data_IF_626025439411
#
_entry.id   IF_626025439411
#
_cell.length_a   1.000
_cell.length_b   1.000
_cell.length_c   1.000
_cell.angle_alpha   90.00
_cell.angle_beta   90.00
_cell.angle_gamma   90.00
#
_symmetry.space_group_name_H-M   'P 1'
#
loop_
_entity.id
_entity.type
_entity.pdbx_description
1 polymer ?
#
# COMPACT_ATOMS: atom_id res chain seq x y z
N UNK A 1 29.15 -24.64 1.40
CA UNK A 1 28.99 -24.91 0.49
C UNK A 1 28.20 -23.45 0.15
N UNK A 2 28.52 -21.95 -0.41
CA UNK A 2 27.37 -20.69 -0.29
C UNK A 2 26.50 -21.06 -0.98
N UNK A 3 24.81 -20.52 -0.26
CA UNK A 3 23.56 -20.91 -0.99
C UNK A 3 23.52 -19.68 -1.74
N UNK A 4 24.32 -18.75 -2.22
CA UNK A 4 24.41 -17.58 -3.05
C UNK A 4 25.68 -18.22 -4.24
N UNK A 5 24.88 -18.01 -5.49
CA UNK A 5 25.84 -18.38 -6.21
C UNK A 5 26.03 -16.76 -6.99
N UNK A 6 27.42 -16.46 -7.89
CA UNK A 6 27.95 -14.92 -8.01
C UNK A 6 27.68 -15.20 -9.82
N UNK A 7 27.02 -14.49 -10.27
CA UNK A 7 27.38 -14.59 -11.89
C UNK A 7 27.17 -13.34 -12.46
N UNK A 8 28.41 -13.59 -13.58
CA UNK A 8 28.75 -11.99 -14.15
C UNK A 8 28.31 -11.91 -15.59
N UNK A 9 27.31 -11.05 -15.12
CA UNK A 9 26.78 -10.44 -16.81
C UNK A 9 27.24 -8.92 -17.25
N UNK A 10 27.76 -8.50 -18.10
CA UNK A 10 28.60 -8.14 -18.43
C UNK A 10 29.56 -7.11 -17.33
N UNK A 11 29.61 -6.01 -16.91
CA UNK A 11 30.26 -5.61 -15.96
C UNK A 11 29.71 -5.43 -14.16
N UNK A 12 28.74 -6.28 -14.13
CA UNK A 12 28.14 -6.82 -13.09
C UNK A 12 28.04 -7.99 -12.73
N UNK A 13 28.14 -8.19 -11.31
CA UNK A 13 27.88 -9.62 -10.29
C UNK A 13 26.58 -9.38 -10.28
N UNK A 14 25.80 -10.57 -10.12
CA UNK A 14 24.75 -10.43 -9.59
C UNK A 14 24.37 -11.97 -9.00
N UNK A 15 24.32 -12.00 -7.97
CA UNK A 15 23.67 -13.19 -6.82
C UNK A 15 22.09 -13.82 -7.30
N UNK A 16 22.57 -14.85 -7.54
CA UNK A 16 21.38 -16.08 -7.76
C UNK A 16 20.78 -16.76 -6.23
N UNK A 17 20.26 -16.78 -6.32
CA UNK A 17 19.12 -17.02 -4.59
C UNK A 17 18.28 -17.91 -4.82
N UNK A 18 18.97 -19.05 -4.20
CA UNK A 18 17.95 -20.44 -4.37
C UNK A 18 17.05 -20.86 -2.62
N UNK A 19 17.47 -20.53 -1.83
CA UNK A 19 16.91 -20.92 -0.57
C UNK A 19 16.92 -19.52 0.28
N UNK A 20 16.36 -20.01 1.41
CA UNK A 20 15.89 -19.21 2.31
C UNK A 20 17.24 -18.59 3.21
N UNK A 21 17.94 -19.80 3.51
CA UNK A 21 19.68 -19.52 3.86
C UNK A 21 20.17 -18.40 2.83
N UNK A 22 20.36 -19.11 1.73
CA UNK A 22 20.94 -18.05 0.48
C UNK A 22 20.54 -16.24 0.72
N UNK A 23 19.12 -16.37 0.58
CA UNK A 23 18.45 -14.92 0.98
C UNK A 23 18.91 -14.50 2.42
N UNK A 24 19.00 -15.44 3.25
CA UNK A 24 19.72 -14.85 4.72
C UNK A 24 21.07 -14.52 4.66
N UNK A 25 21.37 -15.04 3.94
CA UNK A 25 23.75 -15.18 3.32
C UNK A 25 23.50 -13.41 2.84
N UNK A 26 22.84 -13.10 1.84
CA UNK A 26 22.27 -12.19 1.16
C UNK A 26 22.17 -11.09 2.16
N UNK A 27 21.40 -10.87 2.89
CA UNK A 27 20.49 -9.96 3.38
C UNK A 27 21.91 -9.72 4.79
N UNK A 28 22.77 -10.69 5.28
CA UNK A 28 23.88 -10.41 6.09
C UNK A 28 25.45 -9.99 5.17
N UNK A 29 25.04 -10.26 3.93
CA UNK A 29 26.18 -9.49 3.35
C UNK A 29 25.88 -7.60 2.84
N UNK A 30 24.35 -7.41 2.32
CA UNK A 30 24.02 -5.90 2.92
C UNK A 30 24.30 -5.52 3.98
N UNK A 31 23.92 -6.06 4.96
CA UNK A 31 23.98 -5.73 6.04
C UNK A 31 25.67 -5.19 6.90
N UNK A 32 26.76 -6.36 6.59
CA UNK A 32 27.77 -6.26 6.84
C UNK A 32 27.96 -6.70 8.24
N UNK A 33 27.14 -8.06 8.70
CA UNK A 33 27.36 -8.58 10.26
C UNK A 33 28.69 -8.90 10.17
N UNK A 34 28.64 -9.21 11.75
CA UNK A 34 29.87 -9.67 12.15
C UNK A 34 30.33 -11.17 12.29
N UNK A 35 29.20 -12.44 11.95
CA UNK A 35 29.00 -13.15 11.81
C UNK A 35 29.17 -13.44 10.18
N UNK A 36 28.60 -12.58 9.63
CA UNK A 36 29.60 -12.86 7.78
C UNK A 36 31.03 -12.21 7.44
N UNK A 37 31.11 -11.31 8.15
CA UNK A 37 32.56 -10.63 8.15
C UNK A 37 33.55 -12.13 8.62
N UNK A 38 33.01 -12.81 9.49
CA UNK A 38 33.70 -14.16 10.51
C UNK A 38 33.87 -15.33 9.21
N UNK A 39 32.64 -15.65 8.57
CA UNK A 39 32.26 -16.73 8.46
C UNK A 39 33.03 -17.31 6.93
N UNK A 40 33.75 -16.05 5.92
CA UNK A 40 34.40 -16.01 4.95
C UNK A 40 35.83 -15.85 4.70
N UNK A 41 36.84 -16.27 4.46
CA UNK A 41 38.08 -16.34 4.32
C UNK A 41 38.61 -15.81 3.49
N UNK A 42 37.18 -14.84 2.51
CA UNK A 42 37.73 -14.67 1.27
C UNK A 42 37.85 -13.06 1.42
N UNK A 43 37.70 -12.10 2.16
CA UNK A 43 37.75 -10.76 2.46
C UNK A 43 36.37 -10.25 1.69
N UNK A 44 35.14 -10.66 1.72
CA UNK A 44 33.52 -9.70 1.39
C UNK A 44 33.84 -9.25 2.62
N UNK A 45 33.43 -7.77 2.29
CA UNK A 45 33.08 -6.38 2.87
C UNK A 45 31.57 -6.83 2.94
N UNK A 46 31.08 -5.96 3.57
CA UNK A 46 29.63 -5.25 3.61
C UNK A 46 29.16 -4.85 2.61
N UNK A 47 28.24 -4.79 1.15
CA UNK A 47 28.29 -4.82 0.31
C UNK A 47 26.90 -4.24 0.03
N UNK A 48 26.09 -3.12 0.23
CA UNK A 48 24.64 -2.73 0.23
C UNK A 48 24.69 -2.33 -1.49
N UNK A 49 25.11 -2.40 -2.35
CA UNK A 49 24.69 -1.98 -3.95
C UNK A 49 25.12 -3.46 -4.43
N UNK A 50 25.43 -4.58 -4.03
CA UNK A 50 25.04 -5.55 -4.08
C UNK A 50 23.55 -5.89 -5.00
N UNK A 51 23.65 -6.89 -6.12
CA UNK A 51 22.51 -7.19 -7.05
C UNK A 51 22.22 -8.66 -7.01
N UNK A 52 21.12 -8.94 -6.70
CA UNK A 52 20.36 -10.31 -6.44
C UNK A 52 19.37 -10.39 -7.44
N UNK A 53 19.37 -11.84 -7.67
CA UNK A 53 17.67 -12.53 -8.45
C UNK A 53 17.61 -13.53 -7.78
N UNK A 54 16.27 -13.49 -7.66
CA UNK A 54 15.94 -14.54 -6.71
C UNK A 54 15.78 -16.04 -8.45
N UNK A 55 15.96 -17.29 -7.79
CA UNK A 55 15.71 -18.27 -8.82
C UNK A 55 14.46 -19.28 -8.31
N UNK A 56 14.19 -19.16 -7.14
CA UNK A 56 12.99 -20.07 -7.13
C UNK A 56 12.00 -18.89 -6.03
N UNK A 57 11.00 -19.42 -5.53
CA UNK A 57 10.00 -19.08 -4.64
C UNK A 57 10.90 -19.52 -3.22
N UNK A 58 10.75 -18.30 -2.20
CA UNK A 58 12.05 -18.74 -0.68
C UNK A 58 10.66 -18.84 0.31
N UNK A 59 10.80 -19.66 1.39
CA UNK A 59 10.30 -19.98 2.28
C UNK A 59 11.38 -20.15 3.55
N UNK A 60 10.88 -18.63 4.30
CA UNK A 60 11.57 -18.00 5.00
C UNK A 60 11.38 -19.29 6.61
N UNK A 61 10.38 -19.61 6.79
CA UNK A 61 10.05 -20.68 7.58
C UNK A 61 11.52 -21.72 8.42
N UNK A 62 12.65 -21.35 7.77
CA UNK A 62 13.86 -21.84 8.47
C UNK A 62 14.80 -20.90 8.96
N UNK A 63 14.65 -19.62 8.63
CA UNK A 63 15.62 -18.48 8.99
C UNK A 63 14.67 -17.77 9.94
N UNK A 64 13.35 -17.53 9.98
CA UNK A 64 12.65 -16.36 10.67
C UNK A 64 11.21 -17.54 11.18
N UNK A 65 10.48 -16.56 12.37
CA UNK A 65 9.14 -17.35 12.43
C UNK A 65 8.94 -17.15 13.78
N UNK A 66 7.58 -17.04 13.79
CA UNK A 66 6.80 -17.10 15.76
C UNK A 66 7.72 -17.98 16.70
N UNK A 67 7.65 -17.98 18.22
CA UNK A 67 7.57 -19.01 18.75
C UNK A 67 6.91 -20.28 18.93
N UNK A 68 7.24 -21.54 18.74
CA UNK A 68 6.59 -22.85 18.72
C UNK A 68 7.27 -23.68 19.92
N UNK A 69 6.25 -24.33 20.78
CA UNK A 69 6.95 -24.98 21.45
C UNK A 69 7.64 -24.72 22.89
N UNK A 70 7.52 -23.53 22.99
CA UNK A 70 8.14 -23.03 23.89
C UNK A 70 9.83 -22.19 23.48
N UNK A 71 9.71 -22.79 22.20
CA UNK A 71 11.29 -21.74 21.60
C UNK A 71 11.13 -20.88 21.10
N UNK A 72 11.62 -19.34 21.35
CA UNK A 72 11.80 -18.51 21.06
C UNK A 72 11.68 -17.87 19.93
N UNK A 73 10.60 -16.79 19.33
CA UNK A 73 10.85 -16.50 17.75
C UNK A 73 11.71 -15.97 17.51
N UNK A 74 12.18 -16.08 16.44
CA UNK A 74 13.31 -15.55 15.05
C UNK A 74 12.85 -13.93 14.89
N UNK A 75 13.20 -12.78 14.81
CA UNK A 75 13.13 -12.28 14.03
C UNK A 75 13.39 -11.94 12.57
N UNK A 76 12.87 -11.84 11.43
CA UNK A 76 13.83 -11.42 9.92
C UNK A 76 15.02 -10.15 11.00
N UNK A 77 15.92 -10.00 9.98
CA UNK A 77 16.86 -8.92 9.98
C UNK A 77 16.49 -7.77 8.83
N UNK A 78 16.01 -7.19 8.99
CA UNK A 78 15.41 -6.34 7.26
C UNK A 78 17.21 -5.82 6.40
N UNK A 79 16.95 -6.14 5.46
CA UNK A 79 18.14 -5.78 4.13
C UNK A 79 17.88 -4.13 4.26
N UNK A 80 19.48 -3.75 4.47
CA UNK A 80 19.62 -2.27 4.44
C UNK A 80 18.76 -1.62 6.02
N UNK A 81 19.91 -1.62 6.69
CA UNK A 81 19.85 -1.26 8.76
C UNK A 81 19.12 -0.01 8.82
N UNK A 82 18.79 0.09 9.85
CA UNK A 82 17.43 0.37 10.99
C UNK A 82 17.97 1.29 12.36
N UNK A 83 19.17 1.83 11.70
CA UNK A 83 19.57 2.36 13.19
C UNK A 83 20.17 4.09 13.34
N UNK A 84 20.90 3.95 12.29
CA UNK A 84 20.95 4.98 11.85
C UNK A 84 20.64 5.57 10.07
N UNK A 85 20.31 6.55 9.78
CA UNK A 85 20.14 6.28 8.42
C UNK A 85 21.18 6.19 7.28
N UNK A 86 22.32 5.29 7.73
CA UNK A 86 23.58 5.66 6.79
C UNK A 86 23.96 4.31 5.93
N UNK A 87 23.01 3.04 6.14
CA UNK A 87 23.12 2.05 5.32
C UNK A 87 21.98 1.45 4.77
N UNK A 88 21.49 2.00 3.63
CA UNK A 88 20.30 1.77 2.79
C UNK A 88 21.12 0.75 1.63
N UNK A 89 19.74 -0.18 1.39
CA UNK A 89 19.99 -1.22 0.13
C UNK A 89 20.34 -0.01 -1.20
N UNK A 90 21.01 -0.34 -1.90
CA UNK A 90 21.46 0.52 -2.84
C UNK A 90 21.47 -0.19 -4.42
N UNK A 91 21.56 -1.39 -4.38
CA UNK A 91 21.65 -2.73 -5.02
C UNK A 91 20.34 -2.90 -5.77
N UNK A 92 20.57 -3.96 -7.37
CA UNK A 92 18.94 -4.45 -7.74
C UNK A 92 18.82 -5.38 -7.31
N UNK A 93 17.53 -6.04 -7.01
CA UNK A 93 17.12 -6.99 -6.43
C UNK A 93 15.75 -7.20 -7.30
N UNK A 94 15.94 -8.11 -7.90
CA UNK A 94 15.01 -8.96 -8.92
C UNK A 94 14.54 -10.07 -8.27
N UNK A 95 12.97 -9.92 -8.50
CA UNK A 95 12.51 -11.03 -7.93
C UNK A 95 11.93 -12.25 -8.77
N UNK A 96 12.27 -11.86 -10.07
CA UNK A 96 12.02 -12.43 -11.23
C UNK A 96 10.09 -13.41 -11.62
N UNK A 97 9.53 -12.72 -10.43
CA UNK A 97 8.23 -13.26 -10.41
C UNK A 97 7.94 -14.25 -9.14
N UNK A 98 9.22 -14.18 -8.34
CA UNK A 98 9.19 -15.38 -7.63
C UNK A 98 8.34 -14.52 -6.19
N UNK A 99 8.13 -15.61 -5.38
CA UNK A 99 7.87 -15.29 -3.64
C UNK A 99 8.37 -15.48 -3.26
N UNK A 100 9.26 -14.43 -1.87
CA UNK A 100 9.56 -14.39 -0.60
C UNK A 100 8.34 -14.65 0.48
N UNK A 101 8.01 -15.91 0.84
CA UNK A 101 6.94 -16.81 1.73
C UNK A 101 7.65 -16.78 3.20
N UNK A 102 6.61 -16.59 4.23
CA UNK A 102 7.21 -16.79 5.77
C UNK A 102 7.86 -15.84 6.13
N UNK A 103 7.92 -14.34 6.19
CA UNK A 103 8.55 -13.56 6.56
C UNK A 103 7.70 -13.09 7.80
N UNK A 104 8.40 -13.19 8.88
CA UNK A 104 8.03 -13.15 10.36
C UNK A 104 9.02 -11.62 10.77
N UNK A 105 8.45 -10.71 11.28
CA UNK A 105 9.16 -9.65 11.90
C UNK A 105 8.31 -9.46 13.32
N UNK A 106 9.06 -9.09 14.45
CA UNK A 106 7.91 -8.82 16.08
C UNK A 106 9.12 -8.58 16.85
N UNK A 107 9.80 -7.33 16.60
CA UNK A 107 11.01 -6.67 17.01
C UNK A 107 10.40 -5.26 17.31
N UNK A 108 10.99 -4.37 18.65
CA UNK A 108 10.83 -2.93 19.06
C UNK A 108 12.03 -2.65 18.55
N UNK A 109 13.51 -2.99 18.11
CA UNK A 109 14.81 -2.66 17.52
C UNK A 109 14.91 -1.72 16.64
N UNK A 110 14.09 -2.21 16.13
CA UNK A 110 14.42 -1.67 14.41
C UNK A 110 13.70 -0.48 13.86
N UNK A 111 13.81 0.25 13.49
CA UNK A 111 13.51 1.98 13.37
C UNK A 111 12.89 1.68 11.76
N UNK A 112 13.43 1.03 11.20
CA UNK A 112 12.94 0.37 9.97
C UNK A 112 12.39 -1.05 10.03
N UNK A 113 10.98 -1.28 9.33
CA UNK A 113 11.16 -2.93 9.48
C UNK A 113 10.30 -3.59 8.02
N UNK A 114 10.39 -4.48 7.87
CA UNK A 114 10.38 -5.21 6.25
C UNK A 114 10.98 -6.06 5.52
N UNK A 115 10.97 -6.46 4.70
CA UNK A 115 12.14 -7.68 3.81
C UNK A 115 13.38 -6.50 3.71
N UNK A 116 13.00 -5.54 3.45
CA UNK A 116 13.76 -4.62 3.69
C UNK A 116 13.45 -3.33 4.79
N UNK A 117 14.52 -3.15 4.99
CA UNK A 117 14.68 -2.12 6.35
C UNK A 117 14.47 -0.31 5.66
N UNK A 118 15.81 -0.29 4.66
CA UNK A 118 15.48 1.01 3.75
C UNK A 118 16.30 0.50 2.27
N UNK A 119 15.42 0.86 1.32
CA UNK A 119 15.82 1.00 0.27
C UNK A 119 16.24 2.57 -0.04
N UNK A 120 17.67 2.73 -0.65
CA UNK A 120 18.13 4.08 -1.16
C UNK A 120 18.10 4.52 -1.96
N UNK A 121 18.37 5.29 -2.85
CA UNK A 121 18.60 6.31 -3.85
C UNK A 121 18.51 5.41 -4.83
N UNK A 122 19.49 4.99 -5.23
CA UNK A 122 19.79 3.88 -6.31
C UNK A 122 19.13 3.02 -5.98
N UNK A 123 18.93 2.25 -5.03
CA UNK A 123 18.50 1.27 -4.90
C UNK A 123 17.28 0.43 -5.71
N UNK A 124 16.79 -0.75 -6.29
CA UNK A 124 15.89 -1.06 -7.23
C UNK A 124 15.42 -2.79 -6.40
N UNK A 125 14.04 -2.35 -6.40
CA UNK A 125 13.37 -3.76 -5.66
C UNK A 125 12.24 -3.69 -7.33
N UNK A 126 12.53 -4.92 -7.55
CA UNK A 126 11.71 -5.61 -8.72
C UNK A 126 10.99 -6.88 -8.89
N UNK A 127 9.43 -6.89 -9.69
CA UNK A 127 9.24 -8.03 -9.70
C UNK A 127 8.89 -9.14 -8.77
N UNK A 128 8.64 -8.78 -7.65
CA UNK A 128 8.52 -9.94 -6.27
C UNK A 128 7.68 -9.84 -5.55
N UNK A 129 7.14 -11.25 -5.37
CA UNK A 129 5.94 -11.28 -3.91
C UNK A 129 6.51 -11.65 -2.63
N UNK A 130 6.04 -10.74 -1.84
CA UNK A 130 6.62 -11.07 -0.54
C UNK A 130 5.15 -11.45 0.26
N UNK A 131 4.94 -12.74 1.32
CA UNK A 131 3.93 -12.89 1.61
C UNK A 131 4.17 -13.22 3.24
N UNK A 132 4.27 -11.86 4.19
CA UNK A 132 4.47 -12.32 5.67
C UNK A 132 3.62 -13.08 6.72
N UNK A 133 3.79 -13.88 7.86
CA UNK A 133 2.79 -14.51 8.64
C UNK A 133 2.70 -12.99 9.26
N UNK A 134 3.55 -12.71 9.70
CA UNK A 134 3.47 -11.40 11.10
C UNK A 134 4.35 -10.08 10.45
N UNK A 135 4.33 -8.91 10.58
CA UNK A 135 5.28 -7.50 10.58
C UNK A 135 4.41 -6.75 11.81
N UNK A 136 5.12 -6.87 12.64
CA UNK A 136 4.67 -6.27 13.74
C UNK A 136 5.97 -5.36 14.50
N UNK A 137 5.83 -4.18 14.35
CA UNK A 137 6.97 -3.45 14.95
C UNK A 137 6.20 -2.61 15.94
N UNK A 138 7.40 -2.93 17.25
CA UNK A 138 6.69 -1.71 18.43
C UNK A 138 7.95 -0.71 18.92
N UNK A 139 8.90 0.08 17.89
CA UNK A 139 9.36 0.63 17.67
C UNK A 139 9.06 2.62 18.45
N UNK A 140 9.01 2.78 19.23
CA UNK A 140 8.39 4.34 19.44
C UNK A 140 9.72 4.88 20.48
N UNK A 141 9.89 6.18 19.51
CA UNK A 141 10.74 7.33 20.00
C UNK A 141 9.81 8.98 19.98
N UNK A 142 10.35 9.65 20.53
CA UNK A 142 9.63 10.93 20.64
C UNK A 142 10.26 11.68 19.29
N UNK A 143 11.37 11.43 18.76
CA UNK A 143 12.11 12.32 17.58
C UNK A 143 12.31 11.61 16.34
N UNK A 144 12.05 10.13 16.07
CA UNK A 144 12.62 9.60 15.02
C UNK A 144 11.12 8.68 14.37
N UNK A 145 10.26 8.71 13.75
CA UNK A 145 9.24 7.80 13.10
C UNK A 145 9.76 7.09 12.71
N UNK A 146 9.43 5.56 12.72
CA UNK A 146 9.92 4.93 12.39
C UNK A 146 8.61 4.27 11.01
N UNK A 147 9.52 3.51 10.22
CA UNK A 147 8.96 3.26 9.12
C UNK A 147 8.67 1.34 9.18
N UNK A 148 7.48 0.85 9.05
CA UNK A 148 6.95 -0.30 8.86
C UNK A 148 6.35 -0.97 7.59
N UNK A 149 6.70 -1.71 7.12
CA UNK A 149 5.90 -2.41 5.60
C UNK A 149 5.94 -4.09 5.55
N UNK A 150 5.71 -4.43 4.62
CA UNK A 150 5.85 -5.84 4.27
C UNK A 150 7.33 -5.69 3.60
N UNK A 151 7.18 -5.45 2.56
CA UNK A 151 8.11 -4.99 1.66
C UNK A 151 9.54 -3.89 2.23
N UNK A 152 9.13 -3.27 2.34
CA UNK A 152 10.30 -1.73 3.31
C UNK A 152 9.49 -1.01 4.45
N UNK A 153 10.60 -0.91 5.31
CA UNK A 153 10.09 0.18 6.05
C UNK A 153 10.24 1.84 5.64
N UNK A 154 11.23 2.12 5.11
CA UNK A 154 11.61 3.16 4.32
C UNK A 154 12.47 2.83 2.52
N UNK A 155 11.47 4.00 1.93
CA UNK A 155 12.19 3.96 0.07
C UNK A 155 12.40 5.50 -0.06
N UNK A 156 13.58 5.51 -0.57
CA UNK A 156 14.03 6.52 -1.34
C UNK A 156 14.83 6.09 -3.44
N UNK A 157 14.36 4.69 -3.19
CA UNK A 157 14.86 3.94 -4.33
C UNK A 157 13.18 4.16 -5.35
N UNK A 158 13.32 2.88 -5.93
CA UNK A 158 12.80 2.71 -6.49
C UNK A 158 11.98 1.18 -6.76
N UNK A 159 10.83 0.91 -6.66
CA UNK A 159 10.01 -0.01 -5.98
C UNK A 159 8.70 -0.72 -6.94
N UNK A 160 9.18 -1.66 -8.10
CA UNK A 160 8.43 -1.87 -9.50
C UNK A 160 7.70 -3.10 -9.49
N UNK A 161 6.63 -3.26 -9.75
CA UNK A 161 5.64 -4.72 -9.99
C UNK A 161 5.87 -5.57 -8.54
N UNK A 162 5.83 -5.16 -7.56
CA UNK A 162 6.17 -6.02 -6.10
C UNK A 162 4.67 -6.05 -5.25
N UNK A 163 4.19 -7.06 -4.66
CA UNK A 163 3.49 -7.21 -4.08
C UNK A 163 3.89 -7.92 -2.68
N UNK A 164 2.45 -7.25 -1.82
CA UNK A 164 2.91 -7.15 -0.08
C UNK A 164 1.49 -8.16 -0.01
N UNK A 165 1.65 -9.06 0.75
CA UNK A 165 0.61 -9.85 1.49
C UNK A 165 0.97 -10.07 3.06
N UNK A 166 -0.12 -9.67 4.27
CA UNK A 166 0.08 -10.12 5.51
C UNK A 166 0.39 -9.14 6.48
N UNK A 167 -0.14 -9.17 7.71
CA UNK A 167 -1.13 -8.10 8.56
C UNK A 167 0.35 -7.55 8.72
N UNK A 168 0.45 -6.30 9.07
CA UNK A 168 1.14 -5.34 9.31
C UNK A 168 0.61 -4.33 10.71
N UNK A 169 1.43 -4.56 11.91
CA UNK A 169 0.79 -3.90 13.16
C UNK A 169 2.31 -2.90 13.93
N UNK A 170 1.66 -1.57 14.41
CA UNK A 170 2.79 -0.94 15.28
C UNK A 170 2.05 -0.75 16.32
N UNK A 171 2.65 -0.36 17.37
CA UNK A 171 2.39 0.33 18.34
C UNK A 171 2.76 1.42 19.14
N UNK A 172 3.37 1.83 18.17
CA UNK A 172 5.02 3.13 18.60
C UNK A 172 3.97 4.36 18.13
N UNK A 173 4.42 5.43 19.07
CA UNK A 173 3.75 6.73 18.53
C UNK A 173 4.76 7.45 17.55
N UNK A 174 3.92 8.31 16.67
CA UNK A 174 4.53 9.17 15.33
C UNK A 174 4.82 7.54 14.29
N UNK A 175 3.81 6.73 14.46
CA UNK A 175 4.84 5.86 13.68
C UNK A 175 4.25 5.58 11.94
N UNK A 176 5.17 5.67 10.89
CA UNK A 176 4.33 5.14 9.35
C UNK A 176 4.62 3.99 9.05
N UNK A 177 3.17 3.47 8.32
CA UNK A 177 2.75 2.06 8.78
C UNK A 177 1.97 1.82 7.54
N UNK A 178 2.44 1.15 6.77
CA UNK A 178 1.97 0.47 5.28
C UNK A 178 2.18 -0.76 4.90
N UNK A 179 0.86 -0.92 4.34
CA UNK A 179 1.41 -2.64 3.45
C UNK A 179 2.23 -3.24 3.00
N UNK A 180 2.88 -2.16 1.96
CA UNK A 180 3.95 -2.43 1.33
C UNK A 180 5.04 -1.65 1.86
N UNK A 181 4.77 -0.44 1.83
CA UNK A 181 6.22 0.41 2.65
C UNK A 181 5.30 1.54 3.51
N UNK A 182 6.37 1.58 4.72
CA UNK A 182 6.10 2.54 5.65
C UNK A 182 5.89 4.17 5.37
N UNK A 183 7.57 4.52 5.03
CA UNK A 183 7.74 5.57 4.73
C UNK A 183 8.61 5.85 2.99
N UNK A 184 7.87 6.21 1.81
CA UNK A 184 7.89 6.71 1.17
C UNK A 184 8.46 8.47 0.54
N UNK A 185 10.00 8.53 1.27
CA UNK A 185 10.45 9.78 0.76
C UNK A 185 11.48 10.29 -0.29
N UNK A 186 10.65 10.79 -1.28
CA UNK A 186 10.90 11.15 -2.72
C UNK A 186 11.23 9.71 -3.29
N UNK A 187 10.92 8.25 -3.20
CA UNK A 187 11.19 7.43 -3.73
C UNK A 187 9.89 7.34 -5.05
N UNK A 188 10.07 6.08 -5.79
CA UNK A 188 8.76 5.50 -6.65
C UNK A 188 8.72 4.47 -6.37
N UNK A 189 7.48 4.10 -6.65
CA UNK A 189 6.29 3.31 -6.51
C UNK A 189 5.31 2.67 -7.62
N UNK A 190 5.74 1.73 -8.48
CA UNK A 190 5.13 1.55 -9.62
C UNK A 190 4.46 0.40 -9.55
N UNK A 191 3.14 -0.08 -10.42
CA UNK A 191 2.89 -1.06 -10.11
C UNK A 191 2.70 -1.93 -9.04
N UNK A 192 2.05 -1.96 -8.02
CA UNK A 192 2.64 -2.19 -6.47
C UNK A 192 1.11 -2.35 -5.77
N UNK A 193 1.04 -3.73 -5.13
CA UNK A 193 -0.01 -3.38 -4.22
C UNK A 193 0.41 -4.08 -2.97
N UNK A 194 -1.20 -4.35 -2.50
CA UNK A 194 -0.90 -4.68 -1.06
C UNK A 194 -2.23 -5.18 -0.36
N UNK A 195 -2.49 -6.15 -0.07
CA UNK A 195 -3.52 -7.63 0.47
C UNK A 195 -3.97 -7.27 1.89
N UNK A 196 -2.55 -6.99 2.95
CA UNK A 196 -2.78 -7.82 4.43
C UNK A 196 -3.26 -6.24 5.21
N UNK A 197 -4.31 -6.64 6.36
CA UNK A 197 -4.69 -5.38 7.02
C UNK A 197 -3.49 -5.01 8.11
N UNK A 198 -3.48 -3.40 7.78
CA UNK A 198 -2.87 -2.97 8.80
C UNK A 198 -3.32 -2.03 10.03
N UNK A 199 -2.54 -2.21 10.67
CA UNK A 199 -2.64 -1.75 12.27
C UNK A 199 -1.80 -0.61 13.25
N UNK A 200 -2.67 0.35 13.65
CA UNK A 200 -1.96 0.71 14.53
C UNK A 200 -2.41 1.18 16.01
N UNK A 201 -1.78 1.30 17.27
CA UNK A 201 -2.43 1.47 18.77
C UNK A 201 -1.93 3.03 19.03
N UNK A 202 -0.40 3.63 17.95
CA UNK A 202 0.47 4.39 18.62
C UNK A 202 -0.75 5.89 18.11
N UNK A 203 -0.16 7.11 19.29
CA UNK A 203 -0.67 8.41 18.74
C UNK A 203 -0.25 9.13 17.10
N UNK A 204 -0.79 10.36 16.79
CA UNK A 204 -0.06 10.50 15.79
C UNK A 204 0.57 9.83 14.77
N UNK A 205 0.06 9.09 14.54
CA UNK A 205 0.42 7.65 13.10
C UNK A 205 -0.11 8.48 11.99
N UNK A 206 0.75 7.53 11.14
CA UNK A 206 0.35 8.04 9.86
C UNK A 206 0.44 6.14 8.84
N UNK A 207 -0.93 6.13 8.83
CA UNK A 207 -1.20 4.34 8.57
C UNK A 207 -1.80 4.71 7.38
N UNK A 208 -1.58 3.97 6.36
CA UNK A 208 -1.68 3.56 4.63
C UNK A 208 -1.98 1.59 4.61
N UNK A 209 -3.03 1.66 3.77
CA UNK A 209 -2.69 0.09 3.14
C UNK A 209 -1.97 0.10 2.60
N UNK A 210 -1.33 0.93 1.53
CA UNK A 210 -0.09 0.60 0.93
C UNK A 210 1.20 1.45 1.37
N UNK A 211 0.98 2.26 1.92
CA UNK A 211 1.71 3.31 2.07
C UNK A 211 1.65 4.70 3.37
N UNK A 212 2.21 4.39 4.40
CA UNK A 212 2.22 5.01 5.72
C UNK A 212 2.22 6.74 5.30
N UNK A 213 3.38 7.08 4.92
CA UNK A 213 3.91 8.30 4.48
C UNK A 213 4.39 8.63 2.82
N UNK A 214 3.74 9.46 2.16
CA UNK A 214 4.16 9.32 0.53
C UNK A 214 4.54 11.14 0.80
N UNK A 215 5.72 10.99 0.23
CA UNK A 215 6.72 12.28 0.08
C UNK A 215 7.30 12.45 -1.84
N UNK A 216 7.00 11.31 -2.11
CA UNK A 216 7.66 10.65 -3.16
C UNK A 216 6.49 10.63 -4.54
N UNK A 217 6.40 9.84 -5.77
CA UNK A 217 5.86 9.34 -6.87
C UNK A 217 4.97 7.79 -6.39
N UNK A 218 3.51 8.08 -6.51
CA UNK A 218 3.59 6.48 -6.65
C UNK A 218 2.63 6.10 -7.98
N UNK A 219 2.73 5.24 -8.42
CA UNK A 219 2.08 4.96 -9.95
C UNK A 219 1.06 3.76 -10.23
N UNK A 220 0.01 3.51 -10.44
CA UNK A 220 -0.85 2.58 -10.72
C UNK A 220 -0.44 0.81 -9.90
N UNK A 221 -1.34 1.62 -8.50
CA UNK A 221 -0.91 0.84 -7.11
C UNK A 221 -2.13 0.83 -6.72
N UNK A 222 -2.63 -0.29 -5.96
CA UNK A 222 -4.02 -0.54 -5.31
C UNK A 222 -3.91 -1.12 -3.71
N UNK A 223 -4.71 -0.93 -2.73
CA UNK A 223 -4.56 -1.83 -1.43
C UNK A 223 -5.75 -2.26 -1.15
N UNK A 224 -5.98 -3.35 -0.66
CA UNK A 224 -7.45 -3.87 -0.13
C UNK A 224 -7.59 -4.29 1.13
N UNK A 225 -6.95 -4.70 1.82
CA UNK A 225 -6.48 -4.76 3.57
C UNK A 225 -7.17 -3.75 3.81
N UNK A 226 -8.12 -4.39 5.56
CA UNK A 226 -8.41 -3.41 6.17
C UNK A 226 -7.32 -2.23 6.98
N UNK A 227 -8.01 -1.38 7.61
CA UNK A 227 -6.76 -0.21 8.10
C UNK A 227 -7.40 0.28 8.88
N UNK A 228 -6.06 0.31 10.00
CA UNK A 228 -7.30 0.67 11.65
C UNK A 228 -6.16 1.07 12.41
N UNK A 229 -6.49 2.33 13.11
CA UNK A 229 -6.19 3.53 13.57
C UNK A 229 -6.71 3.67 15.28
N UNK A 230 -5.93 3.07 16.45
CA UNK A 230 -6.79 3.40 17.36
C UNK A 230 -6.11 4.24 18.32
N UNK A 231 -4.94 4.86 18.20
CA UNK A 231 -4.58 6.12 18.65
C UNK A 231 -5.12 7.21 18.41
N UNK A 232 -4.73 8.38 19.38
CA UNK A 232 -5.46 9.72 19.00
C UNK A 232 -4.43 10.59 17.90
N UNK A 233 -5.33 11.53 17.43
CA UNK A 233 -4.62 11.83 15.97
C UNK A 233 -4.02 11.71 14.75
N UNK A 234 -4.61 10.04 14.32
CA UNK A 234 -3.87 9.84 13.43
C UNK A 234 -4.12 10.65 11.97
N UNK A 235 -3.62 10.10 10.64
CA UNK A 235 -3.81 9.84 9.60
C UNK A 235 -4.17 8.40 9.07
N UNK A 236 -5.14 8.78 8.57
CA UNK A 236 -5.67 7.18 8.03
C UNK A 236 -6.20 6.89 7.13
N UNK A 237 -5.66 6.58 6.00
CA UNK A 237 -6.29 6.49 4.33
C UNK A 237 -6.17 4.66 4.04
N UNK A 238 -7.39 4.37 3.54
CA UNK A 238 -7.35 3.01 2.98
C UNK A 238 -5.98 2.77 1.80
N UNK A 239 -5.75 3.32 1.50
CA UNK A 239 -4.33 3.59 0.70
C UNK A 239 -3.32 4.36 1.27
N UNK A 240 -3.24 5.55 1.06
CA UNK A 240 -2.18 6.54 1.67
C UNK A 240 -2.52 7.36 3.51
N UNK A 241 -1.82 7.07 4.25
CA UNK A 241 -1.89 7.64 5.34
C UNK A 241 -1.94 9.09 4.96
N UNK A 242 -0.34 9.51 4.74
CA UNK A 242 -0.78 11.04 4.66
C UNK A 242 0.44 11.30 3.23
N UNK A 243 0.05 11.70 2.34
CA UNK A 243 0.56 12.35 0.82
C UNK A 243 0.64 14.03 0.66
N UNK A 244 2.27 14.14 0.33
CA UNK A 244 2.82 15.78 0.13
C UNK A 244 3.26 15.34 -1.29
N UNK A 245 2.83 16.33 -2.28
CA UNK A 245 3.56 17.14 -3.57
C UNK A 245 3.67 15.59 -4.56
N UNK A 246 2.40 15.30 -4.68
CA UNK A 246 2.36 13.78 -5.53
C UNK A 246 1.82 14.43 -6.71
N UNK A 247 1.60 13.41 -7.69
CA UNK A 247 0.60 13.13 -8.75
C UNK A 247 -0.12 11.88 -8.46
N UNK A 248 -1.59 11.45 -8.43
CA UNK A 248 -2.12 10.77 -7.78
C UNK A 248 -3.35 10.22 -9.17
N UNK A 249 -3.03 9.16 -10.01
CA UNK A 249 -4.08 9.16 -11.22
C UNK A 249 -4.13 7.48 -11.06
N UNK A 250 -5.76 6.95 -11.27
CA UNK A 250 -5.95 6.21 -11.91
C UNK A 250 -5.93 4.81 -10.22
N UNK A 251 -5.80 5.39 -9.21
CA UNK A 251 -5.79 4.49 -7.68
C UNK A 251 -6.94 4.18 -6.85
N UNK A 252 -6.91 2.98 -6.49
CA UNK A 252 -7.93 2.43 -5.48
C UNK A 252 -7.63 1.72 -4.19
N UNK A 253 -8.70 2.32 -3.42
CA UNK A 253 -8.78 1.46 -1.91
C UNK A 253 -10.39 0.57 -1.84
N UNK A 254 -10.13 -0.74 -1.40
CA UNK A 254 -11.40 -1.53 -0.86
C UNK A 254 -11.77 -2.16 0.38
N UNK A 255 -10.42 -1.40 1.35
CA UNK A 255 -10.64 -1.77 2.63
C UNK A 255 -11.17 -1.01 3.50
N UNK A 256 -12.08 -1.59 4.31
CA UNK A 256 -12.56 -0.79 5.33
C UNK A 256 -11.79 -0.01 6.26
N UNK A 257 -12.04 1.21 6.69
CA UNK A 257 -11.26 2.14 7.63
C UNK A 257 -11.87 2.38 8.50
N UNK A 258 -10.93 2.44 10.01
CA UNK A 258 -11.47 2.77 11.35
C UNK A 258 -10.46 3.68 11.88
N UNK A 259 -10.76 4.79 13.11
CA UNK A 259 -9.93 5.15 13.57
C UNK A 259 -10.27 6.25 14.47
N UNK A 260 -9.31 7.16 14.94
CA UNK A 260 -9.37 9.06 15.35
C UNK A 260 -8.70 9.42 14.49
N UNK A 261 -8.84 11.09 13.90
CA UNK A 261 -8.37 11.54 13.38
C UNK A 261 -8.75 12.06 12.13
N UNK A 262 -7.29 12.20 11.17
CA UNK A 262 -7.72 12.31 9.53
C UNK A 262 -7.94 10.85 9.13
N UNK A 263 -9.59 10.50 8.70
CA UNK A 263 -9.74 9.23 8.64
C UNK A 263 -10.12 9.20 7.02
N UNK A 264 -9.94 8.39 5.62
CA UNK A 264 -10.86 8.03 4.60
C UNK A 264 -10.56 6.89 4.10
N UNK A 265 -11.13 6.71 3.11
CA UNK A 265 -11.05 5.61 2.42
C UNK A 265 -9.88 5.20 1.41
N UNK A 266 -9.40 6.82 1.15
CA UNK A 266 -7.86 6.38 0.07
C UNK A 266 -6.85 7.29 0.60
N UNK A 267 -6.95 8.48 1.19
CA UNK A 267 -6.09 9.10 1.65
C UNK A 267 -6.39 10.22 2.83
N UNK A 268 -5.53 9.77 4.35
CA UNK A 268 -5.64 10.34 5.60
C UNK A 268 -5.81 11.94 5.14
N UNK A 269 -4.87 12.28 5.18
CA UNK A 269 -4.63 13.88 4.61
C UNK A 269 -3.83 14.15 3.31
N UNK A 270 -3.88 14.67 2.43
CA UNK A 270 -3.02 15.36 1.15
C UNK A 270 -2.48 16.69 1.37
N UNK A 271 -1.71 16.80 0.84
CA UNK A 271 -1.18 18.22 0.35
C UNK A 271 -0.67 18.89 -0.75
N UNK A 272 -1.03 19.63 -1.40
CA UNK A 272 -0.23 20.27 -3.15
C UNK A 272 -0.14 18.89 -3.68
N UNK A 273 -1.39 18.55 -3.95
CA UNK A 273 -1.28 16.96 -4.98
C UNK A 273 -2.66 17.05 -5.85
N UNK A 274 -2.28 16.74 -6.83
CA UNK A 274 -3.31 16.16 -8.13
C UNK A 274 -3.65 15.21 -7.93
N UNK A 275 -5.68 14.82 -8.10
CA UNK A 275 -6.31 13.51 -7.52
C UNK A 275 -6.96 13.31 -8.13
N UNK A 276 -6.91 12.70 -9.75
CA UNK A 276 -7.53 12.35 -10.61
C UNK A 276 -7.77 10.73 -10.68
N UNK A 277 -9.01 10.75 -11.28
CA UNK A 277 -9.93 9.12 -11.47
C UNK A 277 -9.39 8.08 -10.31
N UNK A 278 -9.49 8.09 -9.16
CA UNK A 278 -8.76 7.69 -8.05
C UNK A 278 -10.83 7.36 -7.17
N UNK A 279 -10.42 5.71 -7.06
CA UNK A 279 -11.71 5.61 -6.03
C UNK A 279 -11.65 4.78 -4.70
N UNK A 280 -12.90 4.65 -3.66
CA UNK A 280 -12.89 3.76 -2.68
C UNK A 280 -14.25 3.60 -2.12
N UNK A 281 -14.29 2.29 -1.82
CA UNK A 281 -15.36 1.35 -2.21
C UNK A 281 -15.52 0.72 -0.46
N UNK A 282 -14.60 0.77 0.66
CA UNK A 282 -14.48 0.87 1.76
C UNK A 282 -14.87 1.18 2.45
N UNK A 283 -15.69 0.93 3.46
CA UNK A 283 -16.56 1.32 4.90
C UNK A 283 -15.33 2.57 5.53
N UNK A 284 -16.17 3.62 5.85
CA UNK A 284 -14.74 3.94 6.80
C UNK A 284 -16.14 4.79 7.90
N UNK A 285 -15.57 4.53 9.20
CA UNK A 285 -15.99 4.84 10.82
C UNK A 285 -14.84 5.42 11.18
N UNK A 286 -15.16 6.75 12.45
CA UNK A 286 -14.40 6.93 13.23
C UNK A 286 -14.82 8.37 13.76
N UNK A 287 -13.45 9.19 14.18
CA UNK A 287 -13.70 10.62 15.36
C UNK A 287 -13.25 11.62 14.40
N UNK A 288 -13.41 12.60 14.12
CA UNK A 288 -12.66 13.60 13.46
C UNK A 288 -12.91 14.53 12.10
N UNK A 289 -12.17 14.23 11.14
CA UNK A 289 -12.51 14.50 9.42
C UNK A 289 -12.38 12.99 9.06
N UNK A 290 -14.00 13.15 8.46
CA UNK A 290 -13.95 11.25 7.73
C UNK A 290 -14.76 11.78 6.69
N UNK A 291 -13.41 11.68 5.71
CA UNK A 291 -14.05 11.24 4.44
C UNK A 291 -14.46 9.97 3.42
N UNK A 292 -14.82 9.89 2.61
CA UNK A 292 -15.18 8.66 1.47
C UNK A 292 -13.95 8.36 0.50
N UNK A 293 -13.21 9.53 0.36
CA UNK A 293 -12.09 9.46 -0.41
C UNK A 293 -10.90 10.17 0.10
N UNK A 294 -11.36 11.42 0.72
CA UNK A 294 -9.65 11.98 1.70
C UNK A 294 -10.20 13.02 2.59
N UNK A 295 -9.71 12.37 4.00
CA UNK A 295 -9.96 12.77 5.22
C UNK A 295 -9.85 14.20 5.23
N UNK A 296 -8.74 14.67 4.85
CA UNK A 296 -8.47 16.04 5.20
C UNK A 296 -7.59 16.17 3.78
N UNK A 297 -8.34 17.42 2.88
CA UNK A 297 -7.98 18.50 2.00
C UNK A 297 -7.37 19.81 1.99
N UNK A 298 -6.33 19.60 2.00
CA UNK A 298 -5.14 21.20 2.09
C UNK A 298 -4.54 21.26 0.81
N UNK A 299 -5.25 22.56 -0.08
CA UNK A 299 -4.67 22.76 -1.43
C UNK A 299 -4.70 21.75 -2.40
N UNK A 300 -5.22 20.31 -2.18
CA UNK A 300 -5.67 20.07 -3.52
C UNK A 300 -6.64 20.11 -4.73
N UNK A 301 -6.18 19.94 -6.13
CA UNK A 301 -7.13 19.72 -7.03
C UNK A 301 -7.53 17.91 -7.17
N UNK A 302 -8.87 17.83 -6.71
CA UNK A 302 -9.72 16.57 -6.93
C UNK A 302 -10.79 16.57 -8.23
N UNK A 303 -10.11 15.67 -8.66
CA UNK A 303 -11.30 15.93 -10.26
C UNK A 303 -11.75 14.23 -10.64
N UNK A 304 -12.80 13.76 -11.01
CA UNK A 304 -13.14 12.61 -11.73
C UNK A 304 -13.05 11.44 -10.28
N UNK A 305 -13.39 11.68 -9.24
CA UNK A 305 -13.02 10.71 -8.07
C UNK A 305 -14.00 10.23 -7.23
N UNK A 306 -14.49 9.04 -6.84
CA UNK A 306 -15.26 8.44 -6.00
C UNK A 306 -15.24 7.87 -4.96
N UNK A 307 -16.56 7.96 -4.11
CA UNK A 307 -16.51 6.80 -2.78
C UNK A 307 -17.89 6.45 -2.93
N UNK A 308 -17.95 5.19 -2.34
CA UNK A 308 -19.09 4.34 -2.62
C UNK A 308 -19.50 3.71 -1.07
N UNK A 309 -18.15 3.57 -0.04
CA UNK A 309 -18.25 3.04 0.92
C UNK A 309 -19.05 3.63 2.01
N UNK A 310 -20.03 3.37 3.25
CA UNK A 310 -20.65 3.99 3.98
C UNK A 310 -19.50 4.64 4.67
N UNK A 311 -19.79 6.55 5.26
CA UNK A 311 -19.35 7.34 5.87
C UNK A 311 -19.64 7.59 6.88
N UNK A 312 -19.23 6.77 8.64
CA UNK A 312 -20.03 7.29 9.61
C UNK A 312 -18.94 7.60 10.53
N UNK A 313 -19.24 8.25 11.69
CA UNK A 313 -18.50 9.23 13.23
C UNK A 313 -19.12 9.03 14.16
N UNK A 314 -18.32 9.59 15.40
CA UNK A 314 -19.00 8.93 16.30
C UNK A 314 -18.00 10.02 17.01
N UNK A 315 -18.93 11.22 17.84
CA UNK A 315 -17.94 12.29 17.98
C UNK A 315 -18.51 13.64 18.06
N UNK A 316 -18.32 14.54 19.19
CA UNK A 316 -19.26 16.10 18.64
C UNK A 316 -18.03 16.73 17.93
N UNK A 317 -18.10 16.85 17.18
CA UNK A 317 -17.32 17.88 16.33
C UNK A 317 -16.53 17.03 15.22
N UNK A 318 -17.10 15.77 14.70
CA UNK A 318 -17.06 15.06 13.38
C UNK A 318 -17.19 15.82 12.09
N UNK A 319 -16.38 16.22 11.40
CA UNK A 319 -16.33 16.62 10.03
C UNK A 319 -16.75 15.32 8.59
N UNK A 320 -18.01 15.07 8.40
CA UNK A 320 -18.15 13.67 7.81
C UNK A 320 -19.19 14.43 6.31
N UNK A 321 -17.53 14.00 5.62
CA UNK A 321 -18.42 13.76 3.90
C UNK A 321 -18.18 12.69 3.64
N UNK A 322 -19.05 12.29 2.19
CA UNK A 322 -18.97 11.57 1.19
C UNK A 322 -17.34 11.55 0.62
N UNK A 323 -17.40 12.50 -0.17
CA UNK A 323 -16.08 12.34 -1.01
C UNK A 323 -14.96 13.03 0.64
N UNK A 324 -14.93 14.13 0.90
CA UNK A 324 -13.91 14.71 1.84
C UNK A 324 -14.77 15.34 2.94
N UNK A 325 -13.73 14.84 4.50
CA UNK A 325 -13.95 15.22 5.58
C UNK A 325 -13.91 16.57 5.57
N UNK A 326 -12.84 17.09 5.53
CA UNK A 326 -12.31 18.79 5.79
C UNK A 326 -11.58 18.88 4.64
N UNK A 327 -12.21 19.85 4.02
CA UNK A 327 -11.53 21.09 2.85
C UNK A 327 -11.03 22.64 3.70
N UNK A 328 -9.89 22.05 3.33
CA UNK A 328 -9.24 23.22 3.56
C UNK A 328 -8.36 24.06 2.41
N UNK A 329 -8.92 23.55 1.22
CA UNK A 329 -8.34 23.92 -0.59
C UNK A 329 -9.07 24.69 -0.67
N UNK A 330 -8.32 25.96 -1.63
CA UNK A 330 -9.24 26.65 -2.55
C UNK A 330 -9.07 25.73 -3.81
N UNK A 331 -8.49 24.98 -4.25
CA UNK A 331 -8.08 24.15 -5.59
C UNK A 331 -9.68 23.66 -5.62
N UNK A 332 -10.11 23.24 -6.81
CA UNK A 332 -11.34 22.59 -7.34
C UNK A 332 -11.43 21.23 -6.87
N UNK A 333 -12.66 21.00 -6.97
CA UNK A 333 -13.11 19.42 -6.85
C UNK A 333 -14.35 19.40 -7.57
N UNK A 334 -13.98 18.76 -8.87
CA UNK A 334 -14.93 18.84 -9.72
C UNK A 334 -15.10 17.05 -10.46
N UNK A 335 -16.24 16.93 -10.95
CA UNK A 335 -16.52 16.31 -11.32
C UNK A 335 -16.58 14.63 -10.61
N UNK A 336 -16.65 14.54 -9.48
CA UNK A 336 -16.45 13.71 -8.14
C UNK A 336 -18.18 12.86 -7.71
N UNK A 337 -18.14 12.30 -7.24
CA UNK A 337 -19.24 11.45 -6.70
C UNK A 337 -19.08 10.42 -5.31
N UNK A 338 -19.65 10.38 -4.68
CA UNK A 338 -20.25 9.68 -3.49
C UNK A 338 -21.62 9.65 -2.81
N UNK A 339 -21.53 8.15 -2.20
CA UNK A 339 -23.11 7.77 -1.88
C UNK A 339 -23.33 7.85 -0.40
N UNK A 340 -24.80 7.79 -0.01
CA UNK A 340 -24.93 7.67 1.49
C UNK A 340 -24.85 6.62 1.91
N UNK A 341 -24.72 6.16 3.42
CA UNK A 341 -25.04 5.00 4.31
C UNK A 341 -26.60 4.76 4.03
N UNK A 342 -26.57 3.56 4.52
CA UNK A 342 -28.28 2.97 4.80
C UNK A 342 -28.86 4.26 6.18
N UNK A 343 -28.24 4.93 7.34
CA UNK A 343 -28.25 5.65 8.18
C UNK A 343 -28.50 6.91 7.42
N UNK A 344 -28.58 7.33 6.55
CA UNK A 344 -28.34 8.46 5.73
C UNK A 344 -27.15 9.43 5.98
N UNK A 345 -26.38 9.20 6.63
CA UNK A 345 -24.99 9.67 6.60
C UNK A 345 -23.99 9.48 5.92
N UNK A 346 -22.54 10.54 5.36
CA UNK A 346 -22.99 11.43 5.54
C UNK A 346 -23.86 12.31 4.79
N UNK A 347 -24.15 13.33 5.43
CA UNK A 347 -25.01 14.26 4.75
C UNK A 347 -24.74 15.27 3.56
N UNK A 348 -23.66 15.61 3.49
CA UNK A 348 -22.99 15.76 2.33
C UNK A 348 -21.71 15.12 1.74
N UNK A 349 -21.18 15.89 0.56
CA UNK A 349 -19.85 15.51 0.28
C UNK A 349 -19.02 16.21 0.35
N UNK A 350 -18.68 17.26 1.24
CA UNK A 350 -17.61 17.50 2.39
C UNK A 350 -18.33 17.76 3.10
N UNK A 351 -17.54 17.49 4.80
CA UNK A 351 -18.20 17.55 5.76
C UNK A 351 -17.96 18.73 6.34
N UNK A 352 -16.77 19.22 6.27
CA UNK A 352 -16.23 20.76 6.98
C UNK A 352 -15.55 21.19 5.84
N UNK A 353 -15.54 22.78 5.54
CA UNK A 353 -15.04 23.51 4.77
C UNK A 353 -15.38 25.24 5.05
N UNK A 354 -13.27 25.10 4.91
CA UNK A 354 -13.24 26.87 5.38
C UNK A 354 -12.42 27.50 4.00
N UNK A 355 -13.00 27.35 3.05
CA UNK A 355 -12.36 27.99 1.81
C UNK A 355 -13.36 27.64 0.79
N UNK A 356 -14.24 29.02 0.36
CA UNK A 356 -14.99 29.29 -0.77
C UNK A 356 -14.70 29.36 -1.74
N UNK A 357 -13.27 28.69 -2.35
CA UNK A 357 -12.50 29.46 -3.40
C UNK A 357 -12.41 28.97 -4.68
N UNK A 358 -12.46 27.38 -4.65
CA UNK A 358 -12.73 26.80 -5.62
C UNK A 358 -13.70 26.52 -6.45
N UNK A 359 -13.80 25.66 -7.78
CA UNK A 359 -15.18 25.26 -8.00
C UNK A 359 -15.10 24.14 -7.92
N UNK A 360 -16.65 23.43 -7.46
CA UNK A 360 -16.90 22.17 -6.84
C UNK A 360 -18.09 21.93 -7.25
N UNK A 361 -17.84 20.63 -8.05
CA UNK A 361 -18.74 19.92 -8.67
C UNK A 361 -18.80 18.65 -8.13
N UNK A 362 -19.36 17.91 -7.15
CA UNK A 362 -19.77 16.92 -6.27
C UNK A 362 -21.26 16.47 -6.32
N UNK A 363 -21.48 15.21 -7.08
CA UNK A 363 -22.62 14.60 -7.12
C UNK A 363 -22.84 13.35 -5.92
N UNK A 364 -24.37 13.38 -5.55
CA UNK A 364 -24.79 12.53 -4.39
C UNK A 364 -24.94 11.20 -5.21
N UNK A 365 -24.77 9.86 -4.95
CA UNK A 365 -25.22 8.34 -6.19
C UNK A 365 -26.65 8.66 -5.75
N UNK A 366 -27.49 8.25 -6.02
CA UNK A 366 -29.22 8.22 -5.19
C UNK A 366 -29.25 6.26 -6.20
N UNK A 367 -29.78 5.60 -5.26
CA UNK A 367 -30.02 4.44 -6.04
C UNK A 367 -28.94 3.06 -5.89
N UNK A 368 -29.63 1.77 -6.09
CA UNK A 368 -28.83 0.87 -6.32
C UNK A 368 -28.04 0.71 -7.75
N UNK A 369 -28.53 1.60 -8.62
CA UNK A 369 -27.81 1.87 -9.48
C UNK A 369 -26.20 1.21 -9.72
N UNK A 370 -26.04 0.19 -10.63
CA UNK A 370 -24.35 -0.46 -10.87
C UNK A 370 -23.65 0.40 -11.77
N UNK A 371 -24.22 1.93 -12.09
CA UNK A 371 -23.89 2.44 -13.14
C UNK A 371 -22.81 3.17 -12.99
N UNK A 372 -22.23 3.69 -11.88
CA UNK A 372 -21.23 4.61 -10.95
C UNK A 372 -20.23 5.10 -12.01
N UNK A 373 -19.48 4.20 -12.27
CA UNK A 373 -17.95 3.77 -12.68
C UNK A 373 -18.23 4.25 -14.08
N UNK A 374 -18.83 3.95 -14.92
CA UNK A 374 -19.61 3.97 -16.43
C UNK A 374 -19.66 5.55 -16.45
N UNK A 375 -20.27 6.72 -15.42
CA UNK A 375 -20.95 7.39 -15.63
C UNK A 375 -19.85 8.47 -15.36
N UNK A 376 -18.89 8.19 -14.11
CA UNK A 376 -17.75 9.04 -13.48
C UNK A 376 -16.68 8.93 -14.75
N UNK A 377 -16.35 7.65 -15.40
CA UNK A 377 -15.42 7.55 -16.11
C UNK A 377 -16.26 8.36 -17.85
N UNK A 378 -16.98 8.11 -17.84
CA UNK A 378 -17.82 8.63 -19.33
C UNK A 378 -17.69 10.37 -18.86
N UNK A 379 -17.71 11.15 -17.77
CA UNK A 379 -17.41 12.12 -17.72
C UNK A 379 -16.09 12.98 -17.96
N UNK A 380 -15.24 12.24 -16.72
CA UNK A 380 -13.42 12.14 -17.25
C UNK A 380 -13.11 12.12 -18.38
N UNK A 381 -13.74 11.14 -19.18
CA UNK A 381 -13.57 10.86 -20.86
C UNK A 381 -14.03 12.59 -21.95
N UNK A 382 -15.21 12.60 -21.54
CA UNK A 382 -15.78 14.09 -22.12
C UNK A 382 -15.03 15.18 -21.39
N UNK A 383 -14.19 15.30 -20.45
CA UNK A 383 -13.57 16.28 -20.36
C UNK A 383 -12.12 16.67 -20.66
N UNK A 384 -11.59 15.84 -21.91
CA UNK A 384 -10.52 15.25 -22.50
C UNK A 384 -9.30 14.70 -22.01
N UNK A 385 -9.83 14.22 -20.64
CA UNK A 385 -9.32 13.33 -19.84
C UNK A 385 -8.22 11.45 -20.77
N UNK A 386 -7.81 11.27 -20.93
CA UNK A 386 -6.82 10.05 -22.15
C UNK A 386 -7.27 8.66 -21.32
N UNK A 387 -8.44 8.31 -21.82
CA UNK A 387 -8.62 7.15 -21.21
C UNK A 387 -6.80 5.96 -21.27
N UNK A 388 -6.44 5.78 -20.45
CA UNK A 388 -5.49 4.38 -21.22
C UNK A 388 -5.97 3.30 -21.49
N UNK A 389 -5.58 3.09 -22.24
CA UNK A 389 -6.47 1.30 -23.15
C UNK A 389 -4.79 1.15 -22.15
N UNK A 390 -5.72 -0.07 -21.42
CA UNK A 390 -4.41 -0.51 -21.11
C UNK A 390 -3.92 -1.54 -22.16
N UNK A 391 -2.97 -1.57 -23.00
CA UNK A 391 -1.71 -2.26 -23.21
C UNK A 391 -1.01 -2.42 -21.85
N UNK A 392 -1.95 -2.81 -21.02
CA UNK A 392 -1.08 -4.18 -20.00
C UNK A 392 -0.31 -4.84 -20.79
N UNK A 393 0.88 -5.27 -20.67
CA UNK A 393 1.93 -5.89 -21.27
C UNK A 393 1.42 -6.98 -21.42
N UNK A 394 1.16 -7.56 -22.34
CA UNK A 394 0.70 -9.51 -22.54
C UNK A 394 1.73 -10.11 -21.36
N UNK A 395 2.77 -9.88 -21.01
CA UNK A 395 3.30 -10.08 -19.59
C UNK A 395 2.49 -11.11 -18.49
N UNK A 396 1.84 -9.86 -18.18
CA UNK A 396 1.15 -9.59 -16.56
C UNK A 396 -0.29 -10.60 -17.04
N UNK A 397 -0.77 -11.06 -18.19
CA UNK A 397 -1.56 -11.90 -18.42
C UNK A 397 -1.30 -13.05 -18.00
N UNK A 398 -0.17 -13.63 -18.16
CA UNK A 398 0.52 -15.18 -17.51
C UNK A 398 0.60 -15.10 -16.30
N UNK A 399 0.79 -13.95 -15.34
CA UNK A 399 1.27 -13.68 -13.95
C UNK A 399 0.34 -14.00 -13.18
N UNK A 400 -1.33 -13.72 -13.50
CA UNK A 400 -2.31 -13.75 -12.66
C UNK A 400 -3.53 -14.96 -13.08
N UNK A 401 -3.19 -15.70 -14.03
CA UNK A 401 -3.86 -16.71 -14.31
C UNK A 401 -3.21 -18.13 -13.75
N UNK A 402 -2.28 -18.14 -12.74
CA UNK A 402 -1.40 -18.84 -11.90
C UNK A 402 -2.12 -19.38 -10.61
N UNK A 403 -3.09 -18.38 -10.54
CA UNK A 403 -4.59 -18.27 -9.36
C UNK A 403 -5.91 -17.68 -9.35
N UNK A 404 -6.17 -18.62 -9.69
CA UNK A 404 -7.92 -18.94 -9.52
C UNK A 404 -8.78 -17.72 -9.42
N UNK A 405 -9.31 -17.78 -10.61
CA UNK A 405 -10.35 -16.85 -11.08
C UNK A 405 -10.17 -15.36 -11.64
N UNK A 406 -10.65 -14.91 -12.96
CA UNK A 406 -10.43 -13.95 -13.50
C UNK A 406 -10.82 -12.45 -12.34
N UNK A 407 -11.22 -12.48 -11.39
CA UNK A 407 -11.72 -12.00 -10.42
C UNK A 407 -10.32 -10.95 -9.89
N UNK A 408 -9.63 -11.11 -9.63
CA UNK A 408 -8.49 -9.88 -8.79
C UNK A 408 -7.78 -9.12 -9.68
N UNK A 409 -7.72 -8.93 -11.02
CA UNK A 409 -7.40 -8.09 -11.57
C UNK A 409 -8.66 -6.61 -11.93
N UNK A 410 -8.52 -6.26 -10.74
CA UNK A 410 -9.34 -5.03 -10.60
C UNK A 410 -8.57 -3.59 -11.32
N UNK A 411 -7.91 -3.78 -12.72
CA UNK A 411 -7.37 -2.45 -12.44
C UNK A 411 -8.49 -1.90 -13.08
N UNK A 412 -8.46 -0.34 -12.14
CA UNK A 412 -9.76 0.58 -12.20
C UNK A 412 -10.23 1.02 -13.75
N UNK A 413 -9.65 0.77 -14.57
CA UNK A 413 -9.67 0.48 -16.09
C UNK A 413 -9.82 -0.30 -17.06
N UNK A 414 -9.54 -1.29 -16.64
CA UNK A 414 -9.46 -2.56 -17.16
C UNK A 414 -11.17 -3.39 -17.35
N UNK A 415 -11.95 -2.83 -16.44
CA UNK A 415 -13.07 -3.39 -17.19
C UNK A 415 -13.83 -2.68 -17.82
N UNK A 416 -13.25 -1.91 -18.91
CA UNK A 416 -13.67 -0.62 -20.04
C UNK A 416 -13.81 -1.59 -21.17
N UNK A 417 -12.45 -2.45 -21.57
CA UNK A 417 -12.34 -2.84 -22.56
C UNK A 417 -11.66 -4.54 -23.31
N UNK A 418 -12.25 -5.20 -22.19
CA UNK A 418 -12.36 -6.66 -21.96
C UNK A 418 -13.57 -7.36 -22.79
N UNK A 419 -13.77 -7.57 -23.81
CA UNK A 419 -14.92 -8.30 -24.42
C UNK A 419 -15.07 -9.57 -23.48
N UNK A 420 -14.40 -10.29 -22.96
CA UNK A 420 -15.09 -11.63 -22.30
C UNK A 420 -15.24 -11.07 -21.61
N UNK A 421 -16.01 -10.39 -20.59
CA UNK A 421 -16.42 -9.72 -19.35
C UNK A 421 -18.12 -9.43 -20.10
N UNK A 422 -18.27 -9.01 -21.21
CA UNK A 422 -19.40 -8.72 -21.57
C UNK A 422 -20.07 -10.01 -22.18
N UNK A 423 -19.64 -11.15 -21.99
CA UNK A 423 -20.41 -12.30 -22.93
C UNK A 423 -21.20 -12.94 -21.59
N UNK A 424 -20.51 -12.93 -19.92
CA UNK A 424 -21.21 -13.35 -18.91
C UNK A 424 -22.31 -12.90 -18.37
N UNK A 425 -22.10 -11.11 -18.43
CA UNK A 425 -23.53 -10.70 -17.61
C UNK A 425 -24.95 -11.18 -18.84
N UNK A 426 -24.47 -11.20 -20.02
CA UNK A 426 -25.56 -11.33 -20.93
C UNK A 426 -26.12 -12.17 -21.62
N UNK A 427 -25.91 -13.57 -20.64
CA UNK A 427 -25.99 -15.02 -21.05
C UNK A 427 -27.38 -15.13 -20.02
N UNK A 428 -29.03 -15.14 -20.98
CA UNK A 428 -30.48 -15.51 -20.06
C UNK A 428 -30.12 -16.58 -19.87
N UNK A 429 -30.41 -17.14 -18.79
CA UNK A 429 -30.56 -18.71 -17.93
C UNK A 429 -29.31 -18.43 -16.55
N UNK A 430 -28.42 -17.97 -17.00
CA UNK A 430 -27.66 -18.47 -15.24
C UNK A 430 -28.41 -17.87 -13.91
N UNK A 431 -29.41 -18.37 -13.16
CA UNK A 431 -29.66 -17.76 -11.89
C UNK A 431 -28.60 -17.23 -11.34
N UNK A 432 -29.19 -16.38 -10.37
CA UNK A 432 -28.18 -15.65 -9.52
C UNK A 432 -27.69 -16.91 -8.31
N UNK A 433 -27.06 -17.00 -7.66
CA UNK A 433 -26.45 -17.59 -6.62
C UNK A 433 -26.55 -16.95 -5.36
N UNK A 434 -28.08 -17.03 -5.13
CA UNK A 434 -28.10 -16.44 -3.23
C UNK A 434 -27.16 -17.34 -2.49
N UNK A 435 -26.74 -16.42 -2.16
CA UNK A 435 -25.74 -16.86 -0.88
C UNK A 435 -26.97 -16.98 0.48
N UNK A 436 -27.10 -18.25 0.88
CA UNK A 436 -27.56 -18.64 2.29
C UNK A 436 -26.81 -18.22 3.12
N UNK A 437 -27.40 -18.27 4.46
CA UNK A 437 -26.42 -17.53 5.26
C UNK A 437 -25.45 -19.15 5.85
N UNK A 438 -24.97 -19.42 6.85
CA UNK A 438 -24.18 -20.01 7.18
C UNK A 438 -24.68 -20.13 8.74
N UNK A 439 -25.89 -21.26 9.24
CA UNK A 439 -26.09 -20.92 10.45
C UNK A 439 -25.22 -22.43 10.78
N UNK A 440 -24.66 -22.12 12.07
CA UNK A 440 -23.82 -23.43 13.39
C UNK A 440 -22.58 -24.27 12.73
#
# INVERSE_FOLDING_TARGET
>A
MTDIEPVTEGEKTIYQIYTAEGLKEFADMVNGTEAYATARSNGKTKDPAANARLMADIDLSSVCGASVGGEPGTSWAPMGSTDSNDNPYTGTFDGQGHTVRGLYISSASYRCAGLFGAIGTNGKVEHLRVEATEVKNTYNTSSNAGGTGVLAGYNSGTITACHAKGNVSSSGNNSYIGGLVGYNNSGTITDCHATGSVSSSGNDSYIGGLVGYNGGTITDCHATGNVSGSGNDSYIGGLVGYNVSSTITDYYAMGNVSGSGNISGLMGYSSSSTITACYATGSVSGSGNIGGLVGNNSTNTITACYATGSVSGSGNNSNIGGLVGNNNSTSPITDCFWQKGADGTPTAGIGGSYGSGGNITLTEITGTEPNTWENAVGKYEAAGGQSRTSTLNASIYDWNSSYGTSSDLHCGYCFVKNPAYKSAADTPGVAPLLLTPIEE
#
